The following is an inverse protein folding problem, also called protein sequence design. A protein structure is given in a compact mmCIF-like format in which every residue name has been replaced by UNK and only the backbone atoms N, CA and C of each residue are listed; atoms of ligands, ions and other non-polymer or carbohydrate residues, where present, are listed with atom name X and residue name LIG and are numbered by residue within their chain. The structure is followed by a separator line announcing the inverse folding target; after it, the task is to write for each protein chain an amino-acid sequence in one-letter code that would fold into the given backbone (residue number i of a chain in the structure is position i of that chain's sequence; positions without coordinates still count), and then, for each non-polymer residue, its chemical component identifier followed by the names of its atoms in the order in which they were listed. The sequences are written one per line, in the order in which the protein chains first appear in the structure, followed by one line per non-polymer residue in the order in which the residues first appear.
data_IF_625480815753
#
_entry.id   IF_625480815753
#
_cell.length_a   1.000
_cell.length_b   1.000
_cell.length_c   1.000
_cell.angle_alpha   90.00
_cell.angle_beta   90.00
_cell.angle_gamma   90.00
#
_symmetry.space_group_name_H-M   'P 1'
#
loop_
_entity.id
_entity.type
_entity.pdbx_description
1 polymer ?
#
# COMPACT_ATOMS: atom_id res chain seq x y z
N UNK A 1 14.27 -18.55 9.23
CA UNK A 1 13.90 -17.41 8.33
C UNK A 1 14.27 -16.09 9.42
N UNK A 2 14.88 -15.45 9.49
CA UNK A 2 14.44 -14.02 10.21
C UNK A 2 13.68 -13.04 9.65
N UNK A 3 12.78 -12.69 10.07
CA UNK A 3 12.38 -11.35 9.58
C UNK A 3 12.47 -10.56 10.49
N UNK A 4 12.58 -8.83 10.31
CA UNK A 4 12.82 -8.17 11.28
C UNK A 4 12.06 -6.61 10.25
N UNK A 5 11.17 -5.71 11.40
CA UNK A 5 10.77 -4.36 10.60
C UNK A 5 11.90 -3.90 9.78
N UNK A 6 11.43 -3.65 8.79
CA UNK A 6 12.21 -2.81 7.57
C UNK A 6 12.45 -3.60 6.82
N UNK A 7 12.59 -5.22 6.53
CA UNK A 7 12.68 -6.17 5.53
C UNK A 7 11.83 -5.92 4.57
N UNK A 8 12.67 -5.96 3.51
CA UNK A 8 11.48 -6.26 2.14
C UNK A 8 11.48 -7.72 2.12
N UNK A 9 10.01 -8.13 1.54
CA UNK A 9 9.26 -9.89 1.68
C UNK A 9 8.67 -9.48 0.26
N UNK A 10 8.42 -10.46 -0.34
CA UNK A 10 8.02 -11.13 -1.14
C UNK A 10 6.41 -11.62 -1.05
N UNK A 11 5.71 -11.78 -1.44
CA UNK A 11 4.58 -12.98 -1.10
C UNK A 11 4.74 -14.39 -1.96
N UNK A 12 4.31 -15.48 -1.22
CA UNK A 12 4.42 -16.80 -1.29
C UNK A 12 3.21 -17.21 -2.51
N UNK A 13 2.14 -16.84 -1.93
CA UNK A 13 1.07 -17.49 -2.70
C UNK A 13 0.10 -15.76 -2.72
N UNK A 14 0.72 -14.87 -3.07
CA UNK A 14 -0.24 -13.37 -3.47
C UNK A 14 1.25 -12.63 -4.38
N UNK A 15 0.69 -11.82 -5.05
CA UNK A 15 1.24 -10.95 -6.26
C UNK A 15 2.14 -9.75 -5.40
N UNK A 16 3.37 -9.32 -5.81
CA UNK A 16 3.88 -8.12 -5.13
C UNK A 16 4.74 -8.30 -3.99
N UNK A 17 4.97 -7.21 -3.49
CA UNK A 17 6.00 -7.05 -2.40
C UNK A 17 6.14 -6.30 -1.66
N UNK A 18 6.35 -6.36 -0.33
CA UNK A 18 5.83 -5.38 0.88
C UNK A 18 7.13 -5.35 2.19
N UNK A 19 6.75 -4.39 2.86
CA UNK A 19 7.73 -4.20 3.98
C UNK A 19 7.36 -4.36 5.18
N UNK A 20 7.69 -5.59 5.97
CA UNK A 20 7.98 -5.38 7.14
C UNK A 20 7.45 -4.55 8.15
N UNK A 21 6.33 -4.36 9.23
CA UNK A 21 6.35 -3.19 10.05
C UNK A 21 6.47 -3.74 11.32
N UNK A 22 6.04 -5.21 11.48
CA UNK A 22 5.83 -5.46 12.78
C UNK A 22 5.77 -7.49 13.00
N UNK A 23 6.56 -7.70 13.60
CA UNK A 23 7.00 -9.45 13.68
C UNK A 23 5.67 -9.63 14.80
N UNK A 24 5.02 -10.79 15.11
CA UNK A 24 4.76 -11.30 15.76
C UNK A 24 5.24 -13.13 15.93
N UNK A 25 5.07 -13.56 16.60
CA UNK A 25 5.74 -15.07 16.63
C UNK A 25 5.11 -16.16 15.38
N UNK A 26 4.05 -15.57 14.62
CA UNK A 26 3.51 -16.68 13.45
C UNK A 26 3.71 -15.78 12.40
N UNK A 27 3.19 -14.74 12.70
CA UNK A 27 2.81 -13.42 11.87
C UNK A 27 3.46 -12.13 11.65
N UNK A 28 3.37 -11.64 10.72
CA UNK A 28 3.78 -10.50 10.49
C UNK A 28 3.00 -9.57 9.90
N UNK A 29 3.01 -7.87 9.92
CA UNK A 29 2.32 -6.85 9.86
C UNK A 29 2.80 -6.46 8.14
N UNK A 30 2.57 -6.45 7.18
CA UNK A 30 3.47 -5.65 6.40
C UNK A 30 2.87 -4.50 5.72
N UNK A 31 3.62 -3.62 5.32
CA UNK A 31 3.00 -2.78 4.27
C UNK A 31 3.05 -3.03 2.88
N UNK A 32 2.00 -3.05 1.87
CA UNK A 32 2.25 -2.94 0.64
C UNK A 32 2.22 -1.95 -0.06
N UNK A 33 2.95 -1.96 -1.58
CA UNK A 33 3.09 -0.99 -2.21
C UNK A 33 1.71 -0.22 -3.04
N UNK A 34 0.56 -0.03 -2.21
CA UNK A 34 -0.83 0.33 -2.41
C UNK A 34 -0.75 0.82 -1.16
N UNK A 35 -0.34 1.18 -0.21
CA UNK A 35 -0.28 1.49 1.48
C UNK A 35 -1.21 0.48 2.05
N UNK A 36 -1.67 -0.37 1.44
CA UNK A 36 -2.26 -1.24 2.63
C UNK A 36 -1.43 -2.00 3.78
N UNK A 37 -1.92 -1.66 4.96
CA UNK A 37 -1.10 -2.76 6.16
C UNK A 37 -1.93 -4.34 6.42
N UNK A 38 -1.39 -5.15 5.85
CA UNK A 38 -1.87 -6.71 5.76
C UNK A 38 -1.31 -7.60 6.76
N UNK A 39 -1.76 -8.27 7.62
CA UNK A 39 -1.32 -9.59 8.38
C UNK A 39 -1.26 -10.71 7.48
N UNK A 40 -0.11 -11.50 7.53
CA UNK A 40 0.72 -12.47 6.34
C UNK A 40 1.11 -13.27 7.68
N UNK A 41 1.34 -14.78 7.70
CA UNK A 41 1.82 -16.27 7.95
C UNK A 41 2.93 -15.90 7.71
N UNK A 42 4.54 -15.92 8.58
CA UNK A 42 5.54 -15.55 8.35
C UNK A 42 5.81 -16.98 7.18
N UNK A 43 5.04 -18.04 7.14
CA UNK A 43 5.44 -19.05 6.47
C UNK A 43 4.89 -18.47 4.62
N UNK A 44 4.16 -17.26 4.88
CA UNK A 44 3.55 -16.91 3.38
C UNK A 44 5.06 -15.68 2.67
N UNK A 45 6.08 -15.38 3.40
CA UNK A 45 6.55 -14.41 3.26
C UNK A 45 8.12 -15.07 2.80
N UNK A 46 8.26 -14.51 1.77
CA UNK A 46 10.27 -14.96 1.07
C UNK A 46 10.69 -13.49 1.33
N UNK A 47 11.28 -13.17 2.39
CA UNK A 47 12.81 -11.97 2.46
C UNK A 47 13.42 -11.66 0.68
N UNK A 48 13.33 -10.72 0.39
CA UNK A 48 13.90 -10.22 -0.91
C UNK A 48 15.18 -9.50 -0.10
N UNK A 49 16.35 -10.58 -0.21
CA UNK A 49 17.88 -10.48 0.00
C UNK A 49 18.50 -9.27 -0.91
N UNK A 50 18.60 -7.83 -0.60
CA UNK A 50 18.56 -7.32 -1.61
C UNK A 50 20.61 -7.58 -1.38
N UNK A 51 21.49 -7.62 -2.89
CA UNK A 51 22.88 -7.93 -2.55
C UNK A 51 23.36 -6.95 -1.94
N UNK A 52 23.06 -5.64 -1.11
CA UNK A 52 23.65 -5.04 -0.27
C UNK A 52 23.73 -5.22 1.36
N UNK A 53 22.90 -6.59 1.52
CA UNK A 53 22.45 -6.32 3.16
C UNK A 53 23.52 -7.66 3.66
N UNK A 54 24.30 -8.41 2.48
CA UNK A 54 25.42 -9.30 2.99
C UNK A 54 26.36 -8.70 3.83
N UNK A 55 26.81 -7.39 3.67
CA UNK A 55 27.73 -7.19 4.12
C UNK A 55 27.81 -6.97 6.16
N UNK A 56 26.42 -6.20 6.28
CA UNK A 56 25.75 -5.98 7.55
C UNK A 56 25.75 -7.03 8.70
N UNK A 57 25.28 -8.24 8.00
CA UNK A 57 25.41 -9.51 9.00
C UNK A 57 26.53 -10.35 9.56
N UNK A 58 27.78 -9.72 8.54
CA UNK A 58 28.79 -10.48 8.99
C UNK A 58 30.17 -9.06 9.75
N UNK A 59 29.71 -7.94 10.12
CA UNK A 59 30.35 -6.95 10.74
C UNK A 59 30.43 -6.42 12.34
N UNK A 60 29.98 -7.92 13.30
CA UNK A 60 29.85 -8.03 14.49
C UNK A 60 31.14 -8.52 15.24
N UNK A 61 32.10 -7.60 14.40
CA UNK A 61 33.65 -7.47 15.38
C UNK A 61 34.01 -6.13 14.78
N UNK A 62 33.94 -5.86 15.84
CA UNK A 62 35.38 -4.42 16.38
C UNK A 62 35.41 -3.03 16.08
N UNK A 63 34.66 -2.52 16.77
CA UNK A 63 34.86 -1.01 17.15
C UNK A 63 36.45 -0.08 16.54
N UNK A 64 36.25 0.94 15.37
CA UNK A 64 36.27 1.75 15.48
C UNK A 64 36.15 2.98 14.81
N UNK A 65 35.96 4.39 14.90
CA UNK A 65 35.38 5.19 13.81
C UNK A 65 36.52 6.36 12.79
N UNK A 66 36.15 6.25 11.07
CA UNK A 66 36.32 7.80 11.16
C UNK A 66 35.97 7.80 9.72
N UNK A 67 34.97 8.85 9.23
CA UNK A 67 35.19 8.96 7.77
C UNK A 67 34.40 8.56 6.92
N UNK A 68 33.02 8.45 6.78
CA UNK A 68 31.96 8.17 5.55
C UNK A 68 30.94 8.59 5.76
N UNK A 69 31.24 9.78 5.03
CA UNK A 69 29.83 10.63 4.96
C UNK A 69 28.27 9.88 4.88
N UNK A 70 27.08 10.66 5.67
CA UNK A 70 25.62 10.06 6.06
C UNK A 70 25.24 10.79 5.08
N UNK A 71 24.99 10.23 3.88
CA UNK A 71 23.44 10.27 3.62
C UNK A 71 22.66 10.38 4.04
N UNK A 72 22.34 11.16 4.41
CA UNK A 72 21.07 12.14 4.69
C UNK A 72 19.90 11.62 3.92
N UNK A 73 19.55 10.25 4.03
CA UNK A 73 18.24 9.71 4.13
C UNK A 73 17.47 10.09 4.81
N UNK A 74 16.44 11.83 4.82
CA UNK A 74 16.02 12.07 5.74
C UNK A 74 15.10 11.27 7.06
N UNK A 75 15.73 10.98 7.72
CA UNK A 75 14.53 10.38 9.04
C UNK A 75 13.63 11.15 8.99
N UNK A 76 12.38 11.21 8.90
CA UNK A 76 11.44 11.79 9.12
C UNK A 76 10.27 10.91 9.23
N UNK A 77 10.68 9.72 10.16
CA UNK A 77 9.67 9.25 11.10
C UNK A 77 9.79 10.36 12.46
N UNK A 78 8.82 11.37 11.82
CA UNK A 78 7.45 12.05 12.34
C UNK A 78 6.58 11.10 12.65
N UNK A 79 6.50 11.00 13.97
CA UNK A 79 4.73 10.74 14.02
C UNK A 79 3.56 11.38 13.30
N UNK A 80 3.75 10.65 12.38
CA UNK A 80 2.82 11.51 11.42
C UNK A 80 1.27 11.27 12.84
N UNK A 81 0.57 12.77 13.04
CA UNK A 81 -0.88 12.57 13.35
C UNK A 81 -1.50 11.50 12.57
N UNK A 82 -2.25 10.87 12.95
CA UNK A 82 -2.91 9.64 11.54
C UNK A 82 -3.56 10.74 10.55
N UNK A 83 -2.90 10.34 9.73
CA UNK A 83 -3.41 11.02 8.62
C UNK A 83 -5.12 10.97 8.09
N UNK A 84 -5.18 12.56 7.99
CA UNK A 84 -7.05 12.84 7.96
C UNK A 84 -7.57 12.50 6.75
N UNK A 85 -6.10 12.29 5.48
CA UNK A 85 -6.28 11.80 4.03
C UNK A 85 -5.34 10.31 4.24
N UNK A 86 -6.32 9.75 3.19
CA UNK A 86 -5.67 8.63 2.35
C UNK A 86 -5.75 8.57 0.80
N UNK A 87 -4.87 8.09 0.07
CA UNK A 87 -4.64 8.04 -1.49
C UNK A 87 -4.31 7.25 -1.70
N UNK A 88 -5.27 6.16 -2.79
CA UNK A 88 -4.63 4.73 -3.70
C UNK A 88 -5.04 5.28 -4.97
N UNK A 89 -4.10 4.99 -5.59
CA UNK A 89 -4.01 4.30 -6.99
C UNK A 89 -4.44 2.90 -7.17
N UNK A 90 -5.45 3.15 -8.12
CA UNK A 90 -6.61 1.53 -8.36
C UNK A 90 -5.73 2.02 -9.96
N UNK A 91 -5.03 2.05 -10.98
CA UNK A 91 -4.46 1.33 -11.76
C UNK A 91 -3.93 0.37 -11.82
N UNK A 92 -4.26 -1.16 -12.84
CA UNK A 92 -3.82 -2.14 -12.87
C UNK A 92 -2.39 -2.69 -12.52
N UNK A 93 -1.46 -1.64 -13.71
CA UNK A 93 -0.02 -1.57 -13.07
C UNK A 93 0.16 -1.61 -11.70
N UNK A 94 -0.61 -0.50 -10.87
CA UNK A 94 0.22 -0.73 -9.12
C UNK A 94 -0.51 -2.16 -8.50
N UNK A 95 -1.23 -2.94 -9.25
CA UNK A 95 -2.07 -3.91 -8.40
C UNK A 95 -1.90 -5.10 -8.64
N UNK A 96 -0.77 -5.24 -10.03
CA UNK A 96 -0.62 -6.71 -10.13
C UNK A 96 1.06 -6.89 -11.35
N UNK A 97 1.75 -7.59 -10.84
CA UNK A 97 2.87 -7.19 -11.77
C UNK A 97 2.97 -7.62 -13.33
N UNK A 98 1.90 -8.60 -13.65
CA UNK A 98 1.78 -8.03 -14.95
C UNK A 98 0.49 -7.88 -15.84
N UNK A 99 0.02 -6.88 -16.18
CA UNK A 99 -1.13 -6.30 -16.85
C UNK A 99 -1.78 -7.45 -17.52
N UNK A 100 -0.32 -7.82 -18.93
CA UNK A 100 -0.96 -8.02 -19.93
C UNK A 100 -1.68 -9.32 -19.95
N UNK A 101 -1.49 -10.23 -18.90
CA UNK A 101 -2.02 -11.81 -18.35
C UNK A 101 -3.93 -11.75 -18.09
N UNK A 102 -3.57 -10.51 -17.69
CA UNK A 102 -5.00 -10.29 -17.46
C UNK A 102 -6.24 -10.15 -17.98
N UNK A 103 -7.50 -10.29 -17.85
CA UNK A 103 -8.38 -10.15 -18.62
C UNK A 103 -9.17 -8.73 -18.16
N UNK A 104 -9.79 -8.00 -19.02
CA UNK A 104 -10.58 -6.82 -18.78
C UNK A 104 -11.67 -6.67 -17.12
N UNK A 105 -12.38 -8.10 -17.34
CA UNK A 105 -13.23 -7.99 -16.85
C UNK A 105 -12.60 -8.20 -15.45
N UNK A 106 -11.75 -9.14 -15.09
CA UNK A 106 -10.62 -9.52 -14.26
C UNK A 106 -9.89 -8.16 -13.64
N UNK A 107 -9.18 -7.34 -14.67
CA UNK A 107 -8.75 -5.76 -14.17
C UNK A 107 -9.86 -5.27 -13.37
N UNK A 108 -10.92 -5.22 -13.91
CA UNK A 108 -11.96 -4.25 -13.05
C UNK A 108 -12.72 -4.91 -11.40
N UNK A 109 -12.56 -6.43 -11.54
CA UNK A 109 -12.69 -6.89 -10.38
C UNK A 109 -11.76 -6.45 -9.20
N UNK A 110 -10.51 -7.02 -9.95
CA UNK A 110 -9.23 -6.31 -8.88
C UNK A 110 -9.43 -4.99 -8.54
N UNK A 111 -9.68 -4.23 -9.51
CA UNK A 111 -9.64 -3.00 -9.14
C UNK A 111 -10.15 -2.45 -8.22
N UNK A 112 -12.33 -3.20 -7.67
CA UNK A 112 -13.30 -3.04 -7.32
C UNK A 112 -13.01 -3.28 -6.25
N UNK A 113 -12.35 -4.88 -6.05
CA UNK A 113 -11.91 -5.34 -4.61
C UNK A 113 -10.50 -4.73 -3.88
N UNK A 114 -10.11 -3.71 -4.39
CA UNK A 114 -8.83 -2.94 -4.35
C UNK A 114 -9.54 -1.77 -3.89
N UNK A 115 -10.56 -1.34 -4.24
CA UNK A 115 -11.28 0.10 -3.77
C UNK A 115 -12.67 0.20 -2.56
N UNK A 116 -12.74 -1.29 -2.64
CA UNK A 116 -13.49 -1.76 -0.98
C UNK A 116 -12.86 -1.74 0.09
N UNK A 117 -11.68 -2.46 0.37
CA UNK A 117 -10.42 -2.82 1.05
C UNK A 117 -10.20 -1.05 1.75
N UNK A 118 -9.90 -0.59 0.74
CA UNK A 118 -9.79 1.18 0.49
C UNK A 118 -10.00 2.21 1.47
N UNK A 119 -11.89 1.65 1.44
CA UNK A 119 -12.79 2.35 2.27
C UNK A 119 -12.76 1.90 4.09
N UNK A 120 -13.13 0.49 3.59
CA UNK A 120 -12.90 -0.60 5.17
C UNK A 120 -11.99 -0.42 5.76
N UNK A 121 -10.45 0.04 5.37
CA UNK A 121 -9.17 0.43 6.00
C UNK A 121 -9.32 1.64 6.24
N UNK A 122 -9.89 2.84 5.85
CA UNK A 122 -10.36 4.14 6.10
C UNK A 122 -11.03 4.22 7.35
N UNK A 123 -12.72 3.45 7.21
CA UNK A 123 -13.07 3.24 8.40
C UNK A 123 -12.62 2.37 9.70
N UNK A 124 -11.80 1.53 9.75
CA UNK A 124 -11.20 0.78 10.10
C UNK A 124 -10.26 1.85 11.19
N UNK A 125 -9.30 3.03 10.47
CA UNK A 125 -7.99 3.61 10.91
C UNK A 125 -9.13 5.03 11.74
N UNK A 126 -10.02 5.55 11.20
CA UNK A 126 -10.76 6.42 11.54
C UNK A 126 -9.74 7.44 10.46
N UNK A 127 -9.80 7.13 9.46
CA UNK A 127 -9.59 8.22 8.10
C UNK A 127 -10.74 9.18 7.88
N UNK A 128 -10.77 10.34 8.05
CA UNK A 128 -12.43 11.47 7.20
C UNK A 128 -12.03 11.67 6.35
N UNK A 129 -11.21 11.18 5.22
CA UNK A 129 -10.67 11.97 4.03
C UNK A 129 -10.11 10.36 2.87
N UNK A 130 -10.20 9.81 2.00
CA UNK A 130 -10.19 9.03 1.19
C UNK A 130 -10.36 9.32 -0.16
N UNK A 131 -9.35 9.73 -0.87
CA UNK A 131 -9.39 9.50 -2.61
C UNK A 131 -8.64 8.09 -3.21
N UNK A 132 -9.42 7.89 -3.98
CA UNK A 132 -9.57 6.74 -4.94
C UNK A 132 -9.15 7.01 -6.51
N UNK A 133 -7.83 7.12 -6.90
CA UNK A 133 -7.31 7.54 -8.36
C UNK A 133 -7.76 6.43 -9.09
N UNK A 134 -8.71 6.47 -10.04
CA UNK A 134 -9.16 5.41 -11.11
C UNK A 134 -9.16 5.90 -12.62
N UNK A 135 -8.40 6.84 -12.56
CA UNK A 135 -8.16 7.44 -14.32
C UNK A 135 -9.07 8.18 -14.76
N UNK A 136 -8.98 8.57 -15.90
CA UNK A 136 -10.31 9.16 -16.78
C UNK A 136 -11.18 7.79 -17.36
N UNK A 137 -10.28 6.77 -18.09
CA UNK A 137 -10.67 5.89 -18.86
C UNK A 137 -12.02 6.04 -19.79
N UNK A 138 -13.02 4.75 -19.78
CA UNK A 138 -14.44 5.39 -20.40
C UNK A 138 -15.26 5.21 -19.54
N UNK A 139 -15.05 5.73 -18.00
CA UNK A 139 -15.78 5.89 -16.74
C UNK A 139 -16.24 4.68 -16.23
N UNK A 140 -16.05 3.55 -16.81
CA UNK A 140 -16.38 2.25 -16.29
C UNK A 140 -16.16 2.08 -14.67
N UNK A 141 -14.97 2.07 -14.68
CA UNK A 141 -14.62 1.49 -13.12
C UNK A 141 -15.11 2.64 -12.12
N UNK A 142 -14.94 4.19 -12.43
CA UNK A 142 -16.09 5.59 -11.76
C UNK A 142 -17.16 5.19 -11.36
N UNK A 143 -18.30 4.90 -12.50
CA UNK A 143 -19.55 3.86 -12.31
C UNK A 143 -19.54 3.02 -11.38
N UNK A 144 -18.68 1.85 -11.20
CA UNK A 144 -18.51 0.82 -10.38
C UNK A 144 -18.29 1.32 -8.91
N UNK A 145 -17.03 2.37 -8.94
CA UNK A 145 -17.00 3.04 -7.31
C UNK A 145 -18.10 3.49 -6.81
N UNK A 146 -18.93 4.20 -7.36
CA UNK A 146 -19.90 4.93 -7.44
C UNK A 146 -20.93 4.11 -6.41
N UNK A 147 -21.55 2.85 -7.17
CA UNK A 147 -22.39 1.55 -7.29
C UNK A 147 -21.88 0.98 -5.81
N UNK A 148 -20.44 0.72 -5.84
CA UNK A 148 -19.86 0.57 -4.41
C UNK A 148 -20.07 1.37 -3.21
N UNK A 149 -20.17 2.13 -3.36
CA UNK A 149 -20.22 3.86 -2.58
C UNK A 149 -21.78 3.99 -1.68
N UNK A 150 -22.46 3.80 -3.09
CA UNK A 150 -23.78 3.96 -2.18
C UNK A 150 -23.95 2.41 -1.47
N UNK A 151 -23.49 1.49 -1.50
CA UNK A 151 -23.68 0.41 -0.38
C UNK A 151 -23.13 0.69 1.53
N UNK A 152 -22.83 1.63 1.30
CA UNK A 152 -21.70 2.09 2.55
C UNK A 152 -22.68 3.70 3.50
N UNK A 153 -23.44 3.28 4.20
CA UNK A 153 -23.45 4.09 5.57
C UNK A 153 -22.34 5.37 6.02
N UNK A 154 -23.09 6.41 6.24
CA UNK A 154 -21.68 7.13 6.75
C UNK A 154 -20.28 7.54 6.17
N UNK A 155 -21.08 8.02 4.91
CA UNK A 155 -19.82 8.49 3.86
C UNK A 155 -20.64 9.20 2.76
N UNK A 156 -19.59 10.25 2.37
CA UNK A 156 -20.19 11.17 1.11
C UNK A 156 -18.88 11.12 0.22
N UNK A 157 -19.23 11.22 -0.69
CA UNK A 157 -17.99 11.21 -2.52
C UNK A 157 -18.68 12.05 -3.52
N UNK A 158 -17.26 12.51 -4.07
CA UNK A 158 -17.37 13.76 -4.96
C UNK A 158 -16.39 13.33 -5.79
N UNK A 159 -16.47 13.74 -7.05
CA UNK A 159 -14.95 14.06 -7.99
C UNK A 159 -14.34 14.62 -7.47
N UNK A 160 -12.99 14.22 -7.18
CA UNK A 160 -11.78 14.90 -6.52
C UNK A 160 -11.64 16.34 -7.58
N UNK A 161 -10.48 17.10 -6.82
CA UNK A 161 -9.62 18.35 -7.46
C UNK A 161 -9.43 17.80 -8.69
N UNK A 162 -10.03 18.60 -9.32
CA UNK A 162 -9.72 18.53 -10.88
C UNK A 162 -7.96 19.21 -11.17
N UNK A 163 -7.51 20.23 -10.25
CA UNK A 163 -6.30 20.64 -10.37
C UNK A 163 -5.17 19.88 -10.02
N UNK A 164 -5.51 18.74 -9.43
CA UNK A 164 -4.90 17.71 -8.57
C UNK A 164 -4.45 16.68 -9.48
N UNK A 165 -6.11 16.12 -9.71
CA UNK A 165 -6.13 14.48 -10.33
C UNK A 165 -6.94 14.58 -11.54
N UNK A 166 -7.05 15.63 -12.34
CA UNK A 166 -8.12 16.04 -13.03
C UNK A 166 -9.65 15.47 -13.02
N UNK A 167 -10.10 14.37 -13.85
CA UNK A 167 -11.34 13.69 -14.00
C UNK A 167 -11.30 12.29 -13.35
N UNK A 168 -9.83 11.97 -12.96
CA UNK A 168 -9.68 10.91 -12.69
C UNK A 168 -9.98 9.99 -11.55
N UNK A 169 -10.32 11.19 -10.51
CA UNK A 169 -10.24 10.59 -8.65
C UNK A 169 -11.85 10.93 -8.21
N UNK A 170 -12.25 9.91 -7.45
CA UNK A 170 -13.14 9.99 -6.52
C UNK A 170 -12.87 10.40 -4.68
N UNK A 171 -13.41 11.26 -4.71
CA UNK A 171 -13.00 11.69 -3.11
C UNK A 171 -13.91 11.29 -2.01
N UNK A 172 -13.69 10.67 -0.90
CA UNK A 172 -14.62 10.05 0.04
C UNK A 172 -14.74 10.88 1.66
N UNK A 173 -15.48 11.15 1.63
CA UNK A 173 -15.95 11.73 3.17
C UNK A 173 -16.42 10.95 3.93
N UNK A 174 -15.45 10.65 5.46
CA UNK A 174 -15.81 9.76 6.01
C UNK A 174 -16.57 10.09 7.78
N UNK A 175 -17.36 9.96 8.01
CA UNK A 175 -17.55 10.24 9.54
C UNK A 175 -18.59 9.55 10.53
#
# INVERSE_FOLDING_TARGET
MNLYPGCKVRFLNDVGEGRVLSVSADSAVILRSDGFEEHFPLAELIPIIGEDVLAEALADADIRPKDAEVIRISKSETYTPRSDSMEVDLHIHNLVDNERTVSKDKILEIQLYHARRAVDHARKRKIRRLVLIHGIGQGILRTEIMKLLDGYDRLQYFDASYQKYGKGATEIELW
#
